data_IF_475861103704
#
_entry.id   IF_475861103704
#
_cell.length_a   1.000
_cell.length_b   1.000
_cell.length_c   1.000
_cell.angle_alpha   90.00
_cell.angle_beta   90.00
_cell.angle_gamma   90.00
#
_symmetry.space_group_name_H-M   'P 1'
#
loop_
_entity.id
_entity.type
_entity.pdbx_description
1 polymer ?
#
# COMPACT_ATOMS: atom_id res chain seq x y z
N UNK A 1 25.44 3.21 22.02
CA UNK A 1 26.13 2.22 21.10
C UNK A 1 24.60 2.23 20.34
N UNK A 2 24.84 1.46 19.26
CA UNK A 2 24.11 1.66 17.85
C UNK A 2 23.17 0.73 17.89
N UNK A 3 21.78 0.38 18.48
CA UNK A 3 21.02 -0.97 17.81
C UNK A 3 20.67 -1.02 16.99
N UNK A 4 21.58 -2.21 16.28
CA UNK A 4 21.05 -2.68 14.92
C UNK A 4 19.86 -3.13 14.36
N UNK A 5 19.01 -2.64 14.10
CA UNK A 5 18.11 -3.47 13.80
C UNK A 5 18.00 -4.23 11.67
N UNK A 6 17.47 -5.23 11.79
CA UNK A 6 17.45 -5.72 10.45
C UNK A 6 16.60 -5.02 9.42
N UNK A 7 16.92 -5.68 8.09
CA UNK A 7 15.76 -4.87 7.35
C UNK A 7 14.18 -5.20 7.54
N UNK A 8 13.98 -6.82 7.06
CA UNK A 8 12.92 -7.43 7.37
C UNK A 8 12.17 -7.19 9.21
N UNK A 9 12.80 -6.97 10.35
CA UNK A 9 12.51 -6.61 10.96
C UNK A 9 12.08 -5.05 11.32
N UNK A 10 12.44 -3.88 10.75
CA UNK A 10 11.91 -2.55 10.22
C UNK A 10 10.64 -2.62 9.99
N UNK A 11 10.66 -3.41 8.92
CA UNK A 11 9.66 -3.83 7.63
C UNK A 11 8.42 -4.18 8.44
N UNK A 12 8.00 -5.12 9.47
CA UNK A 12 7.51 -6.06 10.46
C UNK A 12 6.81 -4.89 11.22
N UNK A 13 7.41 -3.97 11.96
CA UNK A 13 7.13 -3.12 12.43
C UNK A 13 6.61 -1.78 11.99
N UNK A 14 6.67 -1.23 10.95
CA UNK A 14 6.16 -0.15 10.40
C UNK A 14 4.60 -0.89 9.53
N UNK A 15 4.95 -2.03 9.72
CA UNK A 15 3.26 -2.52 9.10
C UNK A 15 2.31 -3.06 9.99
N UNK A 16 2.88 -3.48 11.29
CA UNK A 16 1.52 -3.31 12.28
C UNK A 16 1.48 -2.13 12.97
N UNK A 17 2.00 -0.78 12.80
CA UNK A 17 1.87 0.20 13.00
C UNK A 17 1.15 0.95 11.83
N UNK A 18 1.02 0.65 10.64
CA UNK A 18 0.15 0.57 9.65
C UNK A 18 -1.18 0.01 9.58
N UNK A 19 -1.16 -1.15 10.03
CA UNK A 19 -2.29 -1.69 10.25
C UNK A 19 -2.91 -1.68 11.63
N UNK A 20 -3.10 -0.46 12.24
CA UNK A 20 -3.80 -0.23 13.42
C UNK A 20 -3.34 0.03 15.12
N UNK A 21 -1.91 -0.71 14.33
CA UNK A 21 -1.46 -0.76 16.34
C UNK A 21 -0.55 0.30 16.86
N UNK A 22 -0.91 0.72 17.67
CA UNK A 22 -0.31 2.01 18.63
C UNK A 22 1.24 1.68 18.50
N UNK A 23 1.79 2.80 18.75
CA UNK A 23 3.06 3.11 18.57
C UNK A 23 3.59 2.86 19.96
N UNK A 24 2.53 2.66 21.27
CA UNK A 24 2.79 2.32 23.00
C UNK A 24 2.99 0.99 22.91
N UNK A 25 1.78 0.02 22.19
CA UNK A 25 1.51 -1.05 22.02
C UNK A 25 3.24 -1.90 21.63
N UNK A 26 3.36 -1.46 19.93
CA UNK A 26 4.79 -1.69 19.59
C UNK A 26 5.88 -1.41 20.38
N UNK A 27 5.84 -0.42 21.53
CA UNK A 27 6.92 -0.18 22.30
C UNK A 27 6.99 -1.30 23.17
N UNK A 28 5.82 -1.94 24.25
CA UNK A 28 5.58 -2.57 25.13
C UNK A 28 6.26 -4.43 24.50
N UNK A 29 5.74 -3.99 23.44
CA UNK A 29 6.12 -5.72 22.85
C UNK A 29 7.39 -5.91 22.75
N UNK A 30 8.04 -4.70 21.82
CA UNK A 30 9.45 -4.77 21.14
C UNK A 30 10.65 -4.19 21.20
N UNK A 31 10.51 -3.51 22.95
CA UNK A 31 11.47 -3.03 23.17
C UNK A 31 11.92 -1.70 22.35
N UNK A 32 11.17 -1.02 21.17
CA UNK A 32 11.37 0.32 20.89
C UNK A 32 10.86 1.14 21.06
N UNK A 33 11.23 2.33 20.53
CA UNK A 33 11.49 3.72 20.98
C UNK A 33 10.37 3.99 20.04
N UNK A 34 8.93 4.60 20.61
CA UNK A 34 8.20 5.44 20.20
C UNK A 34 8.47 6.27 18.94
N UNK A 35 9.81 7.02 19.12
CA UNK A 35 10.38 7.92 18.09
C UNK A 35 11.07 6.64 16.94
N UNK A 36 11.92 5.74 17.42
CA UNK A 36 12.32 5.24 16.48
C UNK A 36 11.37 4.41 15.48
N UNK A 37 10.18 4.47 16.20
CA UNK A 37 8.86 3.45 15.22
C UNK A 37 8.25 4.61 14.37
N UNK A 38 8.05 6.07 14.83
CA UNK A 38 7.77 7.01 14.26
C UNK A 38 8.72 7.12 12.36
N UNK A 39 10.17 7.37 13.08
CA UNK A 39 10.87 7.49 11.85
C UNK A 39 11.13 6.20 11.15
N UNK A 40 10.87 4.91 11.23
CA UNK A 40 10.78 3.83 10.29
C UNK A 40 9.60 4.56 9.10
N UNK A 41 8.21 4.70 10.42
CA UNK A 41 7.19 4.60 9.56
C UNK A 41 7.26 6.03 8.22
N UNK A 42 7.79 7.23 8.86
CA UNK A 42 7.81 8.30 8.27
C UNK A 42 8.83 7.94 6.87
N UNK A 43 9.91 7.07 7.06
CA UNK A 43 11.02 6.98 6.09
C UNK A 43 10.21 5.86 5.01
N UNK A 44 9.29 4.57 5.47
CA UNK A 44 8.56 3.98 4.59
C UNK A 44 7.47 4.46 4.12
N UNK A 45 6.83 5.83 4.72
CA UNK A 45 6.45 7.00 3.61
C UNK A 45 6.65 7.62 2.93
N UNK A 46 7.78 7.70 2.46
CA UNK A 46 8.58 8.65 1.46
C UNK A 46 9.20 7.11 0.21
N UNK A 47 8.86 5.86 0.57
CA UNK A 47 8.96 4.78 0.06
C UNK A 47 7.64 3.75 -0.13
N UNK A 48 6.67 4.70 -1.83
CA UNK A 48 5.65 3.52 -1.64
C UNK A 48 5.39 3.96 -3.33
N UNK A 49 5.30 3.72 -4.20
CA UNK A 49 5.39 2.18 -4.50
C UNK A 49 6.17 1.93 -6.21
N UNK A 50 6.96 0.72 -6.02
CA UNK A 50 8.08 0.07 -7.46
C UNK A 50 8.92 1.21 -7.63
N UNK A 51 9.68 1.95 -7.03
CA UNK A 51 10.78 2.63 -7.85
C UNK A 51 10.54 3.78 -8.32
N UNK A 52 9.47 4.18 -8.62
CA UNK A 52 8.55 4.86 -9.50
C UNK A 52 7.76 5.85 -8.69
N UNK A 53 8.12 7.28 -8.61
CA UNK A 53 6.72 8.45 -8.36
C UNK A 53 6.14 8.80 -9.24
N UNK A 54 5.07 7.91 -8.83
CA UNK A 54 3.67 8.19 -9.64
C UNK A 54 3.38 10.00 -9.23
N UNK A 55 3.17 10.80 -10.64
CA UNK A 55 2.98 11.72 -11.18
C UNK A 55 1.32 11.93 -10.98
N UNK A 56 0.72 13.43 -10.10
CA UNK A 56 -0.75 13.61 -10.67
C UNK A 56 -1.28 13.04 -12.59
N UNK A 57 -0.21 13.53 -13.06
CA UNK A 57 -0.85 13.23 -14.50
C UNK A 57 -1.07 11.65 -14.91
N UNK A 58 0.15 10.55 -14.54
CA UNK A 58 0.10 9.51 -14.37
C UNK A 58 -1.17 8.49 -13.86
N UNK A 59 -1.57 9.07 -12.74
CA UNK A 59 -2.52 9.10 -11.72
C UNK A 59 -4.27 9.50 -12.78
N UNK A 60 -4.02 10.14 -12.82
CA UNK A 60 -5.15 10.25 -14.05
C UNK A 60 -5.44 9.44 -15.26
N UNK A 61 -4.52 9.32 -15.67
CA UNK A 61 -4.11 8.14 -17.11
C UNK A 61 -4.45 6.72 -16.66
N UNK A 62 -3.92 6.47 -15.63
CA UNK A 62 -4.83 5.16 -14.92
C UNK A 62 -5.67 4.96 -14.54
N UNK A 63 -6.44 5.93 -13.79
CA UNK A 63 -7.79 6.09 -13.80
C UNK A 63 -8.99 6.30 -15.35
N UNK A 64 -8.24 6.52 -16.08
CA UNK A 64 -8.88 6.77 -17.37
C UNK A 64 -9.14 5.21 -18.05
N UNK A 65 -7.53 4.94 -17.57
CA UNK A 65 -7.51 3.68 -18.18
C UNK A 65 -8.43 2.13 -17.70
N UNK A 66 -8.45 2.47 -16.51
CA UNK A 66 -9.51 1.90 -15.35
C UNK A 66 -11.12 1.93 -15.43
N UNK A 67 -11.35 2.79 -16.13
CA UNK A 67 -12.73 3.33 -16.43
C UNK A 67 -13.00 3.38 -17.98
N UNK A 68 -12.03 2.48 -19.38
CA UNK A 68 -12.25 2.19 -19.95
C UNK A 68 -12.30 0.49 -19.82
N UNK A 69 -11.32 -0.05 -19.39
CA UNK A 69 -11.20 -1.48 -18.77
C UNK A 69 -12.61 -2.10 -18.47
N UNK A 70 -13.13 -1.41 -17.65
CA UNK A 70 -14.40 -1.71 -17.32
C UNK A 70 -15.59 -1.17 -17.92
N UNK A 71 -15.84 -0.23 -18.68
CA UNK A 71 -16.30 -0.40 -19.90
C UNK A 71 -16.53 -1.47 -20.80
N UNK A 72 -15.48 -1.59 -21.51
CA UNK A 72 -15.09 -2.99 -21.87
C UNK A 72 -15.64 -4.48 -20.98
N UNK A 73 -15.15 -4.34 -19.70
CA UNK A 73 -16.15 -5.70 -19.11
C UNK A 73 -17.83 -5.81 -19.17
N UNK A 74 -18.02 -4.48 -19.13
CA UNK A 74 -19.68 -4.55 -18.81
C UNK A 74 -20.22 -4.61 -20.18
N UNK A 75 -19.75 -3.98 -21.19
CA UNK A 75 -20.19 -4.45 -22.45
C UNK A 75 -20.00 -6.36 -23.09
N UNK A 76 -18.59 -7.12 -22.30
CA UNK A 76 -18.42 -8.09 -22.69
C UNK A 76 -19.30 -8.93 -21.77
N UNK A 77 -19.83 -8.82 -20.38
CA UNK A 77 -20.74 -9.11 -19.83
C UNK A 77 -22.50 -9.38 -19.95
N UNK A 78 -22.54 -8.19 -20.50
CA UNK A 78 -24.09 -7.89 -21.87
C UNK A 78 -23.88 -8.74 -23.22
N UNK A 79 -23.06 -9.12 -23.73
CA UNK A 79 -22.63 -10.01 -25.02
C UNK A 79 -22.70 -11.11 -24.41
N UNK A 80 -22.28 -11.55 -23.29
CA UNK A 80 -22.04 -13.27 -22.61
C UNK A 80 -23.54 -13.06 -22.32
N UNK A 81 -24.67 -12.49 -21.83
CA UNK A 81 -25.65 -13.00 -21.34
C UNK A 81 -26.96 -12.49 -22.52
N UNK A 82 -26.53 -11.86 -23.78
CA UNK A 82 -27.38 -12.21 -24.95
C UNK A 82 -27.23 -13.42 -25.56
N UNK A 83 -25.60 -13.93 -25.49
CA UNK A 83 -25.26 -14.92 -26.46
C UNK A 83 -26.13 -16.03 -25.32
N UNK A 84 -25.92 -16.15 -24.37
CA UNK A 84 -26.60 -17.04 -23.35
C UNK A 84 -28.19 -17.36 -23.15
N UNK A 85 -29.04 -16.41 -23.80
CA UNK A 85 -30.37 -16.05 -23.58
C UNK A 85 -30.38 -16.84 -25.32
N UNK A 86 -29.76 -17.03 -26.11
CA UNK A 86 -30.37 -17.66 -27.48
C UNK A 86 -29.92 -19.25 -26.99
#
# INVERSE_FOLDING_TARGET
MSKHYTQEFKETIVELYYNGKSGAEITREYDISRATIYKWANNAKEISVDHQSVTALEVKQFQARIRQLETENDILKKAMTIFAKR
#
